data_IF_862630645009
#
_entry.id   IF_862630645009
#
_cell.length_a   1.000
_cell.length_b   1.000
_cell.length_c   1.000
_cell.angle_alpha   90.00
_cell.angle_beta   90.00
_cell.angle_gamma   90.00
#
_symmetry.space_group_name_H-M   'P 1'
#
loop_
_entity.id
_entity.type
_entity.pdbx_description
1 polymer ?
#
# COMPACT_ATOMS: atom_id res chain seq x y z
N UNK A 1 16.85 -0.25 -20.27
CA UNK A 1 17.19 0.29 -19.51
C UNK A 1 16.44 0.49 -17.96
N UNK A 2 15.02 0.72 -18.49
CA UNK A 2 13.97 0.45 -16.87
C UNK A 2 14.28 -0.64 -16.29
N UNK A 3 14.50 -1.43 -16.61
CA UNK A 3 15.04 -2.97 -15.91
C UNK A 3 16.17 -2.89 -15.28
N UNK A 4 16.76 -1.53 -15.18
CA UNK A 4 18.44 -1.84 -14.65
C UNK A 4 18.06 -0.07 -13.78
N UNK A 5 17.40 0.63 -13.75
CA UNK A 5 16.92 2.07 -13.06
C UNK A 5 16.31 1.22 -11.02
N UNK A 6 16.69 1.90 -10.19
CA UNK A 6 16.45 1.13 -8.71
C UNK A 6 15.10 1.39 -9.14
N UNK A 7 13.89 0.65 -8.25
CA UNK A 7 12.79 1.26 -8.11
C UNK A 7 12.40 2.04 -7.38
N UNK A 8 13.24 2.59 -6.36
CA UNK A 8 12.68 3.43 -5.35
C UNK A 8 13.91 5.17 -5.13
N UNK A 9 14.90 4.63 -6.05
CA UNK A 9 15.91 6.12 -5.93
C UNK A 9 15.25 6.84 -7.27
N UNK A 10 15.22 6.74 -8.25
CA UNK A 10 15.41 7.23 -9.66
C UNK A 10 14.06 7.79 -10.12
N UNK A 11 12.73 7.50 -9.11
CA UNK A 11 11.38 7.60 -9.69
C UNK A 11 11.27 8.43 -10.72
N UNK A 12 11.48 9.93 -10.49
CA UNK A 12 11.85 10.66 -11.42
C UNK A 12 12.07 10.64 -12.86
N UNK A 13 13.57 10.27 -12.85
CA UNK A 13 14.00 9.93 -14.27
C UNK A 13 13.21 8.83 -14.83
N UNK A 14 12.98 7.82 -14.09
CA UNK A 14 11.94 6.26 -14.75
C UNK A 14 10.58 7.35 -15.28
N UNK A 15 10.22 8.06 -14.14
CA UNK A 15 8.84 8.68 -14.94
C UNK A 15 9.17 9.67 -16.25
N UNK A 16 10.32 10.65 -16.32
CA UNK A 16 10.78 10.82 -17.87
C UNK A 16 10.94 10.04 -18.67
N UNK A 17 11.54 9.28 -18.40
CA UNK A 17 11.73 8.11 -19.17
C UNK A 17 10.42 7.55 -19.91
N UNK A 18 9.75 6.69 -19.24
CA UNK A 18 8.66 6.54 -19.71
C UNK A 18 7.60 7.51 -20.37
N UNK A 19 6.96 9.00 -20.02
CA UNK A 19 7.00 9.91 -20.68
C UNK A 19 7.43 9.94 -22.17
N UNK A 20 8.79 9.98 -22.16
CA UNK A 20 9.11 10.14 -23.59
C UNK A 20 9.12 8.76 -24.45
N UNK A 21 9.01 7.62 -24.30
CA UNK A 21 8.36 6.37 -24.74
C UNK A 21 6.74 6.22 -25.45
N UNK A 22 6.25 6.72 -24.41
CA UNK A 22 4.83 6.58 -24.82
C UNK A 22 4.18 7.88 -25.34
N UNK A 23 5.39 9.50 -25.96
CA UNK A 23 5.16 10.23 -27.03
C UNK A 23 5.88 9.75 -27.92
N UNK A 24 7.02 9.27 -28.33
CA UNK A 24 7.51 8.51 -29.08
C UNK A 24 7.22 7.40 -29.79
N UNK A 25 6.55 7.04 -29.47
CA UNK A 25 5.82 5.12 -29.75
C UNK A 25 4.51 5.70 -30.30
N UNK A 26 4.15 5.18 -31.39
CA UNK A 26 2.25 5.63 -31.79
C UNK A 26 1.42 4.39 -31.24
N UNK A 27 0.44 5.12 -30.96
CA UNK A 27 -0.78 4.14 -29.98
C UNK A 27 -1.47 2.75 -30.77
N UNK A 28 -0.97 2.59 -32.10
CA UNK A 28 -1.31 1.13 -32.85
C UNK A 28 0.27 0.44 -32.44
N UNK A 29 1.16 0.64 -31.60
CA UNK A 29 2.52 0.11 -31.71
C UNK A 29 2.24 -1.06 -30.64
N UNK A 30 2.61 -2.55 -30.60
CA UNK A 30 1.92 -3.76 -29.50
C UNK A 30 2.85 -3.33 -28.63
N UNK A 31 4.33 -3.08 -28.95
CA UNK A 31 5.25 -2.69 -27.89
C UNK A 31 4.67 -2.07 -26.69
N UNK A 32 3.70 -1.39 -26.75
CA UNK A 32 3.88 -0.25 -25.69
C UNK A 32 2.39 -0.68 -25.02
N UNK A 33 1.53 -2.05 -25.45
CA UNK A 33 0.72 -2.67 -24.79
C UNK A 33 0.69 -3.60 -23.85
N UNK A 34 0.01 -3.94 -23.07
CA UNK A 34 0.22 -5.54 -22.05
C UNK A 34 -0.61 -6.57 -22.58
N UNK A 35 -0.09 -7.51 -23.88
CA UNK A 35 -1.27 -8.03 -24.42
C UNK A 35 -1.50 -9.08 -23.58
N UNK A 36 -0.76 -9.40 -23.24
CA UNK A 36 -0.86 -11.34 -22.19
C UNK A 36 -1.77 -10.43 -20.65
N UNK A 37 -1.52 -9.12 -20.55
CA UNK A 37 -1.93 -8.90 -19.13
C UNK A 37 -1.20 -9.26 -18.11
N UNK A 38 0.12 -9.63 -18.31
CA UNK A 38 0.74 -10.11 -17.09
C UNK A 38 0.42 -8.86 -15.76
N UNK A 39 0.64 -9.27 -14.88
CA UNK A 39 0.40 -8.68 -13.18
C UNK A 39 2.11 -8.59 -13.08
N UNK A 40 2.74 -7.71 -12.17
CA UNK A 40 3.38 -7.89 -11.69
C UNK A 40 3.54 -7.86 -9.95
N UNK A 41 3.51 -9.48 -9.91
CA UNK A 41 3.22 -10.11 -8.94
C UNK A 41 5.14 -9.81 -8.05
N UNK A 42 5.84 -9.81 -8.58
CA UNK A 42 7.18 -9.64 -7.77
C UNK A 42 7.24 -8.90 -6.89
N UNK A 43 6.05 -7.89 -6.64
CA UNK A 43 6.27 -6.48 -5.87
C UNK A 43 5.70 -7.56 -4.07
N UNK A 44 6.40 -7.91 -3.51
CA UNK A 44 5.61 -8.53 -2.29
C UNK A 44 5.26 -8.19 -1.37
N UNK A 45 4.32 -7.60 -0.25
CA UNK A 45 4.20 -6.91 0.45
C UNK A 45 4.35 -7.52 1.46
N UNK A 46 5.73 -7.82 2.40
CA UNK A 46 5.67 -8.18 3.65
C UNK A 46 4.85 -8.23 4.92
N UNK A 47 4.07 -8.29 5.51
CA UNK A 47 3.08 -8.47 6.82
C UNK A 47 3.14 -9.08 7.56
N UNK A 48 2.86 -8.84 9.05
CA UNK A 48 3.10 -9.36 10.15
C UNK A 48 1.78 -10.77 9.96
N UNK A 49 1.97 -11.82 9.96
CA UNK A 49 1.37 -13.23 9.78
C UNK A 49 0.88 -13.62 11.37
N UNK A 50 1.83 -13.00 12.28
CA UNK A 50 1.54 -13.37 14.02
C UNK A 50 1.34 -12.27 14.80
N UNK A 51 1.04 -12.46 15.91
CA UNK A 51 1.43 -11.42 16.81
C UNK A 51 2.08 -11.60 17.86
N UNK A 52 3.58 -10.94 17.04
CA UNK A 52 4.39 -10.62 18.24
C UNK A 52 4.25 -9.91 18.82
N UNK A 53 4.23 -9.96 20.10
CA UNK A 53 4.16 -9.56 21.53
C UNK A 53 5.33 -8.53 21.91
N UNK A 54 6.59 -8.67 20.99
CA UNK A 54 7.51 -7.89 21.04
C UNK A 54 7.74 -7.18 20.19
N UNK A 55 6.99 -7.29 19.28
CA UNK A 55 7.03 -6.19 17.26
C UNK A 55 6.45 -4.93 18.38
N UNK A 56 5.29 -5.34 19.09
CA UNK A 56 4.04 -3.85 19.41
C UNK A 56 5.32 -3.04 20.55
N UNK A 57 6.26 -3.78 20.58
CA UNK A 57 7.31 -2.69 21.66
C UNK A 57 8.33 -2.16 20.65
N UNK A 58 8.59 -2.80 19.14
CA UNK A 58 10.06 -2.53 18.70
C UNK A 58 9.87 -1.50 18.12
N UNK A 59 8.69 -0.44 17.82
CA UNK A 59 8.46 0.66 17.08
C UNK A 59 9.25 1.87 18.11
N UNK A 60 9.84 1.30 18.93
CA UNK A 60 10.91 2.36 19.66
C UNK A 60 11.67 2.47 20.08
N UNK A 61 12.74 2.12 18.34
CA UNK A 61 14.62 1.70 18.79
C UNK A 61 14.86 2.40 17.22
N UNK A 62 14.36 2.69 16.12
CA UNK A 62 15.40 3.13 15.10
C UNK A 62 14.86 4.52 14.49
N UNK A 63 15.14 5.64 15.39
CA UNK A 63 16.08 6.56 14.86
C UNK A 63 16.28 7.35 15.84
N UNK A 64 17.83 8.02 15.62
CA UNK A 64 18.59 8.61 16.80
C UNK A 64 17.91 10.23 17.33
N UNK A 65 18.45 9.95 18.90
CA UNK A 65 18.49 10.95 19.86
C UNK A 65 17.19 10.82 21.15
N UNK A 66 17.76 10.57 21.89
CA UNK A 66 17.48 9.99 23.30
C UNK A 66 16.77 11.71 24.02
N UNK A 67 14.97 11.61 23.17
CA UNK A 67 14.22 13.06 24.14
C UNK A 67 13.62 11.73 25.01
N UNK A 68 13.69 12.07 26.32
CA UNK A 68 13.03 11.69 27.49
C UNK A 68 11.43 12.19 27.12
N UNK A 69 10.56 11.35 26.61
CA UNK A 69 9.20 11.33 26.46
C UNK A 69 8.30 10.64 26.62
N UNK A 70 7.98 10.94 27.93
CA UNK A 70 7.18 10.72 29.13
C UNK A 70 5.78 10.57 28.29
N UNK A 71 5.12 8.90 28.24
CA UNK A 71 3.97 8.30 28.11
C UNK A 71 3.75 8.16 26.52
N UNK A 72 4.10 7.96 25.79
CA UNK A 72 3.27 7.62 24.23
C UNK A 72 1.95 6.95 24.36
N UNK A 73 0.99 7.13 24.83
CA UNK A 73 -0.32 6.32 24.62
C UNK A 73 -0.43 5.04 23.83
N UNK A 74 -0.17 4.11 24.62
CA UNK A 74 -0.15 2.85 23.48
C UNK A 74 -1.50 2.98 22.88
N UNK A 75 -1.65 2.87 21.83
CA UNK A 75 -2.21 3.00 20.90
C UNK A 75 -2.61 1.57 20.69
N UNK A 76 -4.07 1.41 21.28
CA UNK A 76 -4.68 0.18 21.15
C UNK A 76 -4.39 -0.62 19.00
N UNK A 77 -3.55 -1.10 18.83
CA UNK A 77 -3.90 -2.08 17.37
C UNK A 77 -4.57 -3.13 17.44
N UNK A 78 -5.89 -2.72 16.63
CA UNK A 78 -6.71 -4.23 16.48
C UNK A 78 -5.75 -4.84 15.19
N UNK A 79 -4.70 -6.08 15.68
CA UNK A 79 -4.38 -6.81 14.32
C UNK A 79 -5.10 -7.64 13.94
N UNK A 80 -6.61 -7.99 13.85
CA UNK A 80 -7.03 -8.75 13.37
C UNK A 80 -7.56 -7.92 12.18
N UNK A 81 -8.13 -6.92 12.38
CA UNK A 81 -7.48 -5.33 11.46
C UNK A 81 -6.62 -6.00 10.34
N UNK A 82 -5.92 -5.37 10.70
CA UNK A 82 -4.36 -5.39 10.01
C UNK A 82 -4.23 -6.52 9.34
N UNK A 83 -4.31 -7.79 9.84
CA UNK A 83 -4.52 -9.20 9.15
C UNK A 83 -5.27 -9.05 8.04
N UNK A 84 -6.51 -8.83 8.34
CA UNK A 84 -7.68 -8.94 7.37
C UNK A 84 -7.11 -7.95 5.88
N UNK A 85 -6.77 -7.08 6.39
CA UNK A 85 -6.58 -5.61 5.38
C UNK A 85 -5.41 -6.17 4.39
N UNK A 86 -3.99 -6.73 4.79
CA UNK A 86 -3.04 -6.86 4.75
C UNK A 86 -3.17 -8.18 3.47
N UNK A 87 -3.70 -9.10 4.47
CA UNK A 87 -4.41 -10.10 3.26
C UNK A 87 -5.02 -10.13 1.88
N UNK A 88 -5.70 -8.71 1.98
CA UNK A 88 -6.23 -8.30 0.78
C UNK A 88 -5.01 -8.23 -0.45
N UNK A 89 -3.88 -7.63 0.05
CA UNK A 89 -2.94 -7.52 -1.17
C UNK A 89 -2.51 -7.99 -1.88
N UNK A 90 -3.26 -9.90 -1.36
CA UNK A 90 -2.33 -11.03 -2.65
C UNK A 90 -3.34 -10.93 -3.82
N UNK A 91 -4.78 -10.31 -3.33
CA UNK A 91 -5.75 -10.60 -4.70
C UNK A 91 -5.60 -9.36 -5.38
N UNK A 92 -4.85 -8.37 -4.95
CA UNK A 92 -5.12 -6.85 -5.57
C UNK A 92 -3.77 -7.15 -6.30
N UNK A 93 -2.58 -7.86 -5.91
CA UNK A 93 -1.41 -8.14 -6.73
C UNK A 93 -1.45 -8.83 -7.45
N UNK A 94 -2.39 -10.18 -8.19
CA UNK A 94 -2.61 -11.07 -8.56
C UNK A 94 -4.53 -11.24 -8.49
N UNK A 95 -5.02 -10.45 -9.62
CA UNK A 95 -6.68 -10.84 -9.71
C UNK A 95 -7.15 -12.47 -9.97
N UNK A 96 -6.03 -13.17 -10.77
CA UNK A 96 -6.06 -14.30 -11.24
C UNK A 96 -6.54 -15.21 -10.08
N UNK A 97 -5.72 -15.07 -8.84
CA UNK A 97 -5.79 -15.58 -7.23
C UNK A 97 -7.47 -16.22 -7.05
N UNK A 98 -7.96 -14.91 -7.41
CA UNK A 98 -9.60 -15.37 -6.82
C UNK A 98 -10.37 -16.24 -7.09
N UNK A 99 -10.04 -16.88 -9.07
CA UNK A 99 -10.45 -18.29 -9.43
C UNK A 99 -9.99 -19.19 -8.66
N UNK A 100 -8.86 -19.66 -8.05
CA UNK A 100 -8.35 -20.68 -6.98
C UNK A 100 -9.36 -21.16 -5.76
N UNK A 101 -9.11 -22.57 -5.37
CA UNK A 101 -10.36 -23.16 -4.47
C UNK A 101 -10.02 -21.99 -3.35
N UNK A 102 -11.55 -21.75 -2.78
CA UNK A 102 -11.58 -21.38 -1.09
C UNK A 102 -10.76 -19.85 -0.78
N UNK A 103 -9.85 -19.01 -2.02
CA UNK A 103 -9.48 -17.84 -2.24
C UNK A 103 -10.35 -16.97 -2.64
N UNK A 104 -11.68 -17.13 -3.26
CA UNK A 104 -12.39 -16.06 -3.10
C UNK A 104 -13.48 -15.92 -2.14
N UNK A 105 -13.26 -17.12 -1.36
CA UNK A 105 -14.50 -16.74 0.12
C UNK A 105 -13.47 -16.22 0.96
N UNK A 106 -12.47 -16.34 1.11
CA UNK A 106 -11.58 -15.43 1.88
C UNK A 106 -11.50 -13.93 1.68
N UNK A 107 -11.31 -14.14 0.51
CA UNK A 107 -10.93 -12.55 -0.26
C UNK A 107 -12.56 -12.05 -0.19
N UNK A 108 -13.96 -12.16 -0.44
CA UNK A 108 -14.82 -11.85 -0.30
C UNK A 108 -15.21 -11.27 1.65
N UNK A 109 -14.93 -12.59 2.15
CA UNK A 109 -15.24 -12.19 3.95
C UNK A 109 -14.44 -11.17 4.60
N UNK A 110 -12.92 -11.54 3.95
CA UNK A 110 -11.61 -10.15 4.45
C UNK A 110 -12.43 -8.52 4.00
N UNK A 111 -13.18 -8.66 2.81
CA UNK A 111 -13.07 -7.53 1.92
C UNK A 111 -14.40 -6.88 3.09
N UNK A 112 -15.51 -7.74 3.37
CA UNK A 112 -16.75 -7.48 3.91
C UNK A 112 -16.43 -6.89 5.03
N UNK A 113 -14.91 -7.46 5.87
CA UNK A 113 -14.61 -6.99 7.48
C UNK A 113 -13.90 -5.37 7.24
N UNK A 114 -13.48 -5.45 6.52
CA UNK A 114 -12.49 -3.82 6.41
C UNK A 114 -13.81 -3.03 5.50
N UNK A 115 -14.86 -3.24 4.74
CA UNK A 115 -15.48 -2.48 3.90
C UNK A 115 -16.50 -1.97 5.52
N UNK A 116 -16.51 -2.92 6.57
CA UNK A 116 -17.89 -2.53 7.43
C UNK A 116 -17.18 -1.49 8.51
N UNK A 117 -15.89 -1.94 8.19
CA UNK A 117 -14.91 -0.63 9.07
C UNK A 117 -15.06 0.46 8.22
N UNK A 118 -14.63 0.48 7.54
CA UNK A 118 -14.48 1.89 6.58
C UNK A 118 -15.30 2.44 6.42
N UNK A 119 -16.75 1.94 6.38
CA UNK A 119 -18.30 2.18 6.19
C UNK A 119 -18.71 2.88 7.92
N UNK A 120 -17.96 2.20 9.23
CA UNK A 120 -18.37 2.81 10.47
C UNK A 120 -17.48 4.36 10.69
N UNK A 121 -16.32 4.23 9.92
CA UNK A 121 -15.36 5.44 10.10
C UNK A 121 -15.26 6.60 9.60
N UNK A 122 -16.31 6.87 9.55
CA UNK A 122 -16.66 8.08 8.92
C UNK A 122 -15.81 9.39 9.06
N UNK A 123 -14.65 10.03 7.98
CA UNK A 123 -13.79 11.20 7.64
C UNK A 123 -14.43 12.01 7.92
N UNK A 124 -15.10 12.63 8.74
CA UNK A 124 -15.32 13.73 9.19
C UNK A 124 -14.70 14.98 8.80
N UNK A 125 -14.44 15.51 7.69
CA UNK A 125 -13.08 16.61 7.41
C UNK A 125 -13.17 17.61 8.42
N UNK A 126 -11.99 17.88 9.96
CA UNK A 126 -12.12 18.32 10.49
C UNK A 126 -11.49 19.60 9.38
N UNK A 127 -12.09 20.97 9.27
CA UNK A 127 -12.14 21.83 8.59
C UNK A 127 -11.40 23.24 9.90
N UNK A 128 -10.32 22.97 9.81
CA UNK A 128 -9.64 23.50 10.97
C UNK A 128 -8.06 23.89 9.89
N UNK A 129 -7.90 25.22 10.06
CA UNK A 129 -8.41 26.37 10.07
C UNK A 129 -7.88 27.34 8.94
N UNK A 130 -8.55 28.66 8.92
CA UNK A 130 -8.33 29.95 8.65
C UNK A 130 -7.28 30.30 7.82
N UNK A 131 -7.11 30.22 6.92
CA UNK A 131 -5.98 31.56 6.04
C UNK A 131 -6.14 32.65 6.31
N UNK A 132 -5.98 33.15 7.80
CA UNK A 132 -5.70 34.45 7.81
C UNK A 132 -4.62 34.98 6.86
N UNK A 133 -5.85 36.33 5.83
CA UNK A 133 -4.80 36.83 5.20
C UNK A 133 -3.91 37.34 6.01
N UNK A 134 -2.51 37.90 5.67
CA UNK A 134 -1.21 38.24 5.83
C UNK A 134 -1.13 39.88 4.71
N UNK A 135 -1.04 40.90 4.91
CA UNK A 135 -0.92 42.18 4.02
C UNK A 135 0.15 42.00 3.59
#
# INVERSE_FOLDING_TARGET
MLKRLSRTIDTQFCGRINILLARSLPLNEKSGLNPTGQFNATNETEYNLELDESELKTVKKEEGEAIEIDSVPEIPVDFKLYQEFWELQKFFCDPNRIYQKNEFDTFQKNLNNVMVVFTTYRLDKKRTGSYSQAV
#
